data_IF_690096535052
#
_entry.id   IF_690096535052
#
_cell.length_a   1.000
_cell.length_b   1.000
_cell.length_c   1.000
_cell.angle_alpha   90.00
_cell.angle_beta   90.00
_cell.angle_gamma   90.00
#
_symmetry.space_group_name_H-M   'P 1'
#
loop_
_entity.id
_entity.type
_entity.pdbx_description
1 polymer ?
#
# COMPACT_ATOMS: atom_id res chain seq x y z
N UNK A 1 -14.32 -11.49 21.27
CA UNK A 1 -13.79 -9.78 20.89
C UNK A 1 -12.79 -10.11 20.58
N UNK A 2 -12.42 -9.93 18.83
CA UNK A 2 -11.92 -9.96 18.14
C UNK A 2 -10.43 -8.99 18.64
N UNK A 3 -9.31 -9.91 18.84
CA UNK A 3 -7.99 -8.70 18.61
C UNK A 3 -7.69 -7.77 17.23
N UNK A 4 -7.95 -6.71 17.77
CA UNK A 4 -7.49 -5.91 16.33
C UNK A 4 -5.85 -5.56 15.95
N UNK A 5 -5.60 -6.03 14.97
CA UNK A 5 -3.98 -5.67 14.98
C UNK A 5 -3.28 -4.50 15.74
N UNK A 6 -2.47 -4.57 16.39
CA UNK A 6 -1.89 -3.17 16.54
C UNK A 6 -1.41 -2.28 15.61
N UNK A 7 -1.25 -1.26 15.72
CA UNK A 7 -0.71 0.03 14.91
C UNK A 7 0.65 -0.46 15.23
N UNK A 8 1.45 -0.02 14.23
CA UNK A 8 2.81 0.42 14.56
C UNK A 8 3.48 1.60 14.86
N UNK A 9 3.99 1.23 16.20
CA UNK A 9 4.49 2.00 17.08
C UNK A 9 5.17 3.53 16.29
N UNK A 10 4.77 4.83 16.31
CA UNK A 10 4.54 5.65 15.81
C UNK A 10 6.66 5.91 15.49
N UNK A 11 6.99 5.64 16.29
CA UNK A 11 9.15 5.74 16.05
C UNK A 11 9.27 4.77 15.30
N UNK A 12 8.54 3.61 14.77
CA UNK A 12 8.73 2.43 14.07
C UNK A 12 9.12 3.05 12.49
N UNK A 13 10.12 2.13 12.18
CA UNK A 13 10.15 2.72 10.17
C UNK A 13 8.55 1.91 9.84
N UNK A 14 8.43 2.84 8.86
CA UNK A 14 7.57 2.25 7.86
C UNK A 14 7.48 1.14 7.16
N UNK A 15 6.24 0.50 7.34
CA UNK A 15 6.91 -1.33 6.60
C UNK A 15 7.15 -0.76 4.91
N UNK A 16 6.81 0.39 4.58
CA UNK A 16 6.72 0.26 2.88
C UNK A 16 8.13 0.86 2.58
N UNK A 17 9.28 0.81 3.60
CA UNK A 17 10.41 0.93 3.05
C UNK A 17 10.89 2.06 2.38
N UNK A 18 9.67 3.47 2.95
CA UNK A 18 10.13 4.71 1.79
C UNK A 18 11.21 5.33 2.64
N UNK A 19 12.46 5.94 1.76
CA UNK A 19 13.46 6.79 2.66
C UNK A 19 12.93 8.23 2.42
N UNK A 20 14.13 8.92 3.30
CA UNK A 20 13.52 10.46 3.72
C UNK A 20 14.85 11.06 2.34
N UNK A 21 15.06 12.11 2.72
CA UNK A 21 15.99 12.78 1.39
C UNK A 21 17.90 12.14 2.07
N UNK A 22 18.08 11.63 3.63
CA UNK A 22 19.08 10.88 4.17
C UNK A 22 19.43 9.88 3.99
N UNK A 23 18.46 9.06 3.07
CA UNK A 23 18.45 7.49 2.35
C UNK A 23 18.09 6.54 4.07
N UNK A 24 17.18 7.18 5.46
CA UNK A 24 17.09 6.89 5.59
C UNK A 24 15.30 6.43 5.77
N UNK A 25 15.11 4.93 6.23
CA UNK A 25 13.54 4.73 5.82
C UNK A 25 12.78 5.48 7.06
N UNK A 26 11.58 5.92 6.85
CA UNK A 26 10.73 7.17 6.93
C UNK A 26 10.44 6.63 7.97
N UNK A 27 10.12 7.00 9.59
CA UNK A 27 9.23 6.60 10.07
C UNK A 27 7.57 6.55 10.06
N UNK A 28 7.34 5.64 10.62
CA UNK A 28 5.66 5.12 10.26
C UNK A 28 4.67 6.36 9.98
N UNK A 29 4.93 6.99 11.75
CA UNK A 29 3.92 8.76 11.70
C UNK A 29 4.27 9.27 10.61
N UNK A 30 5.26 9.26 9.82
CA UNK A 30 5.91 10.46 8.85
C UNK A 30 5.28 9.75 7.82
N UNK A 31 5.02 8.95 7.76
CA UNK A 31 4.24 8.17 6.19
C UNK A 31 3.22 7.78 5.81
N UNK A 32 3.72 6.15 6.11
CA UNK A 32 2.08 5.54 5.26
C UNK A 32 0.69 5.90 6.95
N UNK A 33 1.50 5.83 8.40
CA UNK A 33 0.19 6.13 9.05
C UNK A 33 -0.60 7.07 9.14
N UNK A 34 -0.10 8.64 8.50
CA UNK A 34 -1.50 9.42 8.61
C UNK A 34 -2.37 9.11 7.55
N UNK A 35 -1.67 8.51 6.75
CA UNK A 35 -2.97 7.87 5.15
C UNK A 35 -3.65 6.88 5.96
N UNK A 36 -3.23 5.80 6.84
CA UNK A 36 -4.54 4.30 6.79
C UNK A 36 -4.83 4.96 8.38
N UNK A 37 -4.88 6.16 9.09
CA UNK A 37 -5.78 6.60 9.35
C UNK A 37 -6.71 7.31 9.28
N UNK A 38 -6.21 7.33 7.58
CA UNK A 38 -7.62 8.61 6.86
C UNK A 38 -7.57 9.87 7.74
N UNK A 39 -6.25 10.19 7.74
CA UNK A 39 -6.45 11.74 8.51
C UNK A 39 -6.01 12.67 7.03
N UNK A 40 -5.07 12.26 6.06
CA UNK A 40 -4.50 13.34 4.89
C UNK A 40 -4.90 12.21 4.26
N UNK A 41 -5.19 12.60 2.29
CA UNK A 41 -5.23 11.99 1.79
C UNK A 41 -3.87 11.91 0.80
N UNK A 42 -3.61 10.49 0.33
CA UNK A 42 -2.82 10.17 -0.37
C UNK A 42 -2.34 11.16 -1.48
N UNK A 43 -0.98 12.04 -1.23
CA UNK A 43 -0.88 13.04 -2.53
C UNK A 43 -0.44 12.43 -4.06
N UNK A 44 -0.24 11.56 -3.50
CA UNK A 44 -0.29 10.73 -5.60
C UNK A 44 -0.42 9.31 -5.23
N UNK A 45 0.01 8.73 -6.62
CA UNK A 45 0.02 7.27 -6.79
C UNK A 45 0.48 6.56 -6.01
N UNK A 46 2.14 7.00 -6.04
CA UNK A 46 3.22 6.02 -5.25
C UNK A 46 2.83 5.98 -3.93
N UNK A 47 2.68 7.44 -3.56
CA UNK A 47 1.94 7.32 -1.61
C UNK A 47 1.14 6.48 -1.37
N UNK A 48 -0.13 6.33 -2.38
CA UNK A 48 -1.33 5.47 -2.21
C UNK A 48 -0.50 4.13 -2.26
N UNK A 49 0.03 3.52 -3.44
CA UNK A 49 0.77 2.48 -3.85
C UNK A 49 1.28 1.57 -2.06
N UNK A 50 1.95 2.39 -1.74
CA UNK A 50 3.54 2.40 -0.65
C UNK A 50 1.85 2.34 0.50
N UNK A 51 1.34 2.94 0.93
CA UNK A 51 0.28 3.24 2.37
C UNK A 51 -0.79 1.62 2.32
N UNK A 52 -0.99 1.45 0.97
CA UNK A 52 -1.69 -0.44 0.28
C UNK A 52 -1.10 -1.31 0.86
N UNK A 53 0.60 -1.29 0.62
CA UNK A 53 1.39 -1.93 1.01
C UNK A 53 1.43 -2.39 2.61
N UNK A 54 1.59 -0.78 3.12
CA UNK A 54 1.63 -1.16 5.20
C UNK A 54 0.14 -1.91 5.17
N UNK A 55 -0.80 -1.39 4.62
CA UNK A 55 -1.93 -1.92 5.06
C UNK A 55 -2.29 -3.49 4.91
N UNK A 56 -1.40 -4.19 4.26
CA UNK A 56 -1.41 -5.78 3.82
C UNK A 56 -0.34 -5.96 5.03
N UNK A 57 0.43 -5.05 5.16
CA UNK A 57 1.67 -5.81 6.61
C UNK A 57 1.26 -5.55 7.57
N UNK A 58 0.18 -4.37 8.06
CA UNK A 58 -0.48 -4.31 8.91
C UNK A 58 -2.49 -4.95 9.02
N UNK A 59 -2.61 -5.68 8.27
CA UNK A 59 -4.08 -6.68 7.92
C UNK A 59 -5.15 -5.67 8.42
N UNK A 60 -5.03 -4.29 8.14
CA UNK A 60 -6.47 -3.48 7.39
C UNK A 60 -6.53 -3.30 5.89
N UNK A 61 -7.49 -4.30 5.74
CA UNK A 61 -8.18 -4.89 5.10
C UNK A 61 -9.66 -3.40 4.73
N UNK A 62 -9.79 -2.97 5.65
CA UNK A 62 -10.82 -1.96 5.60
C UNK A 62 -9.86 -0.66 5.06
N UNK A 63 -9.09 -0.44 5.09
CA UNK A 63 -8.13 0.60 4.12
C UNK A 63 -7.56 0.30 2.82
N UNK A 64 -7.40 -0.95 2.36
CA UNK A 64 -7.50 -1.23 1.29
C UNK A 64 -9.17 -1.88 0.22
N UNK A 65 -10.04 -1.81 1.34
CA UNK A 65 -11.70 -1.62 0.47
C UNK A 65 -11.52 -0.32 0.21
N UNK A 66 -11.42 0.45 1.90
CA UNK A 66 -11.68 2.42 1.64
C UNK A 66 -10.82 3.16 0.51
N UNK A 67 -9.59 2.38 -0.05
CA UNK A 67 -8.98 3.07 -0.96
C UNK A 67 -9.22 2.43 -2.47
N UNK A 68 -9.93 1.28 -2.56
CA UNK A 68 -10.17 1.22 -3.93
C UNK A 68 -11.18 1.27 -4.48
N UNK A 69 -11.16 2.06 -6.02
CA UNK A 69 -11.70 2.34 -6.85
C UNK A 69 -13.23 1.77 -7.30
N UNK A 70 -14.31 2.16 -6.73
CA UNK A 70 -15.90 1.34 -6.24
C UNK A 70 -16.01 0.74 -7.84
N UNK A 71 -15.84 1.22 -9.13
CA UNK A 71 -15.71 0.26 -10.25
C UNK A 71 -15.09 -1.09 -10.51
N UNK A 72 -14.20 -1.15 -9.72
CA UNK A 72 -13.83 -2.28 -9.08
C UNK A 72 -13.21 -3.15 -8.22
N UNK A 73 -13.83 -2.35 -6.96
CA UNK A 73 -13.84 -2.70 -5.41
C UNK A 73 -14.61 -4.26 -5.41
N UNK A 74 -13.66 -5.77 -4.48
CA UNK A 74 -14.85 -6.72 -4.25
C UNK A 74 -15.95 -6.24 -3.22
N UNK A 75 -16.80 -7.00 -2.84
CA UNK A 75 -17.52 -6.37 -1.54
C UNK A 75 -16.71 -7.07 -0.14
N UNK A 76 -15.83 -7.97 -0.15
CA UNK A 76 -14.90 -8.19 0.99
C UNK A 76 -13.19 -8.57 0.25
N UNK A 77 -12.65 -8.94 1.52
CA UNK A 77 -11.30 -8.68 1.28
C UNK A 77 -10.79 -9.62 2.24
N UNK A 78 -10.05 -10.93 2.05
CA UNK A 78 -9.44 -12.01 3.00
C UNK A 78 -8.61 -11.58 3.20
N UNK A 79 -7.60 -11.71 4.00
CA UNK A 79 -6.10 -11.57 4.18
C UNK A 79 -5.69 -13.18 4.43
N UNK A 80 -4.80 -13.26 3.99
CA UNK A 80 -3.97 -14.41 4.29
C UNK A 80 -3.43 -14.28 5.64
N UNK A 81 -3.50 -14.54 6.57
CA UNK A 81 -3.20 -14.02 7.97
C UNK A 81 -1.51 -15.11 8.27
N UNK A 82 -1.05 -15.90 7.73
CA UNK A 82 -0.04 -16.65 7.10
C UNK A 82 1.07 -15.86 6.58
N UNK A 83 0.54 -15.16 5.98
CA UNK A 83 1.65 -14.14 4.87
C UNK A 83 2.44 -13.60 5.57
N UNK A 84 3.42 -13.61 5.66
CA UNK A 84 4.55 -12.84 5.98
C UNK A 84 5.40 -11.97 5.01
N UNK A 85 4.89 -10.36 5.00
CA UNK A 85 5.92 -9.52 4.62
C UNK A 85 7.30 -9.03 4.40
N UNK A 86 8.03 -9.00 3.59
CA UNK A 86 8.98 -9.06 3.55
C UNK A 86 10.22 -8.08 2.96
N UNK A 87 9.09 -7.43 2.36
CA UNK A 87 9.50 -6.17 1.66
C UNK A 87 8.91 -5.43 0.30
N UNK A 88 9.12 -4.01 0.12
CA UNK A 88 8.60 -3.44 -1.01
C UNK A 88 9.92 -2.76 -1.73
N UNK A 89 9.67 -2.83 -3.09
CA UNK A 89 10.78 -2.21 -3.99
C UNK A 89 9.50 -1.41 -5.02
N UNK A 90 9.57 0.02 -5.00
CA UNK A 90 8.97 1.00 -5.88
C UNK A 90 9.79 1.23 -7.26
N UNK A 91 9.34 0.84 -8.51
CA UNK A 91 10.46 0.67 -9.68
C UNK A 91 10.04 1.55 -10.44
N UNK A 92 8.97 2.18 -10.45
CA UNK A 92 8.62 3.37 -11.21
C UNK A 92 7.41 4.01 -10.87
N UNK A 93 7.15 5.39 -11.05
CA UNK A 93 5.62 5.95 -10.87
C UNK A 93 5.77 6.64 -12.16
N UNK A 94 4.45 6.22 -13.15
CA UNK A 94 4.04 7.71 -14.02
C UNK A 94 3.03 8.11 -14.20
N UNK A 95 2.83 9.38 -14.34
CA UNK A 95 1.67 10.23 -14.50
C UNK A 95 1.29 9.84 -16.20
N UNK A 96 0.13 9.10 -16.32
CA UNK A 96 0.00 8.53 -17.74
C UNK A 96 -1.17 10.18 -18.16
N UNK A 97 -1.81 10.77 -17.25
CA UNK A 97 -2.48 12.15 -17.18
C UNK A 97 -3.09 12.31 -15.60
N UNK A 98 -3.50 13.83 -16.11
CA UNK A 98 -3.87 14.56 -14.95
C UNK A 98 -4.70 13.17 -13.61
N UNK A 99 -5.78 12.25 -14.27
CA UNK A 99 -6.22 11.61 -13.46
C UNK A 99 -6.09 9.90 -13.78
N UNK A 100 -4.69 9.81 -14.28
CA UNK A 100 -4.29 8.29 -14.43
C UNK A 100 -2.79 8.07 -14.20
N UNK A 101 -2.62 7.19 -13.21
CA UNK A 101 -1.27 7.12 -12.90
C UNK A 101 -0.46 5.45 -12.76
N UNK A 102 0.25 4.69 -12.95
CA UNK A 102 1.03 3.85 -13.00
C UNK A 102 1.92 3.28 -11.83
N UNK A 103 2.19 2.64 -10.52
CA UNK A 103 2.93 2.17 -10.25
C UNK A 103 3.62 0.77 -10.57
N UNK A 104 4.51 0.83 -10.84
CA UNK A 104 5.30 -0.76 -11.02
C UNK A 104 6.26 -0.74 -9.58
N UNK A 105 6.27 -1.67 -9.43
CA UNK A 105 6.64 -2.39 -7.66
C UNK A 105 7.27 -4.06 -7.94
N UNK A 106 8.03 -4.53 -6.96
CA UNK A 106 8.08 -5.36 -6.37
C UNK A 106 7.76 -5.72 -5.07
N UNK A 107 6.83 -6.75 -4.64
CA UNK A 107 6.66 -7.22 -2.69
C UNK A 107 7.15 -8.19 -2.86
N UNK A 108 7.72 -8.63 -1.53
CA UNK A 108 8.07 -9.88 -1.08
C UNK A 108 7.50 -10.09 -0.26
N UNK A 109 7.31 -11.37 -0.12
CA UNK A 109 6.17 -11.78 1.48
C UNK A 109 6.79 -13.46 1.23
N UNK A 110 6.76 -14.00 2.66
CA UNK A 110 6.47 -15.62 2.74
C UNK A 110 5.36 -16.52 3.04
N UNK A 111 4.44 -17.06 2.41
CA UNK A 111 3.38 -18.26 2.59
C UNK A 111 3.83 -19.51 2.90
N UNK A 112 3.59 -20.32 3.91
CA UNK A 112 3.69 -21.39 4.04
C UNK A 112 5.14 -22.08 4.44
N UNK A 113 6.24 -20.99 4.86
CA UNK A 113 7.68 -21.34 4.35
C UNK A 113 8.10 -21.10 2.89
N UNK A 114 7.72 -20.67 1.84
CA UNK A 114 7.32 -20.25 0.89
C UNK A 114 7.89 -18.90 0.53
N UNK A 115 9.25 -18.03 0.14
CA UNK A 115 8.93 -16.76 -0.58
C UNK A 115 8.42 -17.12 -1.69
N UNK A 116 7.64 -16.03 -2.01
CA UNK A 116 6.80 -15.39 -3.07
C UNK A 116 7.82 -13.96 -3.33
N UNK A 117 7.66 -13.49 -4.65
CA UNK A 117 7.90 -12.63 -5.44
C UNK A 117 7.36 -11.77 -6.62
N UNK A 118 6.39 -11.00 -6.17
CA UNK A 118 5.22 -10.47 -6.57
C UNK A 118 5.56 -8.82 -7.68
N UNK A 119 5.90 -9.23 -9.31
CA UNK A 119 5.92 -8.07 -10.08
C UNK A 119 4.81 -7.92 -10.18
N UNK A 120 4.63 -6.18 -10.34
CA UNK A 120 3.37 -5.82 -10.80
C UNK A 120 3.21 -4.56 -11.33
N UNK A 121 2.40 -3.97 -11.98
CA UNK A 121 2.26 -2.46 -12.55
C UNK A 121 0.61 -2.17 -12.18
N UNK A 122 0.62 -1.63 -11.07
CA UNK A 122 -1.18 -0.79 -10.58
C UNK A 122 -1.48 -0.15 -11.05
N UNK A 123 -2.39 0.38 -11.53
CA UNK A 123 -2.97 1.09 -11.99
C UNK A 123 -4.13 2.17 -11.43
N UNK A 124 -3.93 3.41 -10.99
CA UNK A 124 -4.69 4.39 -10.56
C UNK A 124 -5.31 5.49 -11.20
N UNK A 125 -6.13 5.44 -10.25
CA UNK A 125 -7.18 6.67 -10.82
C UNK A 125 -7.41 8.24 -10.07
N UNK A 126 -7.14 9.68 -9.83
CA UNK A 126 -7.98 10.51 -9.55
C UNK A 126 -9.51 10.56 -9.68
N UNK A 127 -9.82 10.61 -8.37
CA UNK A 127 -11.71 10.65 -8.72
C UNK A 127 -12.18 11.79 -7.54
N UNK A 128 -12.84 13.09 -7.31
CA UNK A 128 -13.18 13.52 -6.49
C UNK A 128 -12.12 13.72 -5.47
N UNK A 129 -11.40 14.52 -6.90
CA UNK A 129 -9.97 14.84 -5.63
C UNK A 129 -8.85 13.70 -4.68
N UNK A 130 -9.11 12.69 -5.20
CA UNK A 130 -8.80 11.63 -4.22
C UNK A 130 -8.20 10.86 -5.13
N UNK A 131 -6.42 10.35 -4.85
CA UNK A 131 -6.36 8.57 -5.85
C UNK A 131 -7.08 7.52 -5.09
N UNK A 132 -7.31 6.91 -5.92
CA UNK A 132 -7.97 5.13 -5.98
C UNK A 132 -7.06 4.02 -6.74
N UNK A 133 -6.98 3.38 -5.71
CA UNK A 133 -6.48 1.44 -6.50
C UNK A 133 -7.28 1.17 -7.95
N UNK A 134 -7.53 1.10 -8.90
CA UNK A 134 -8.29 0.13 -9.77
C UNK A 134 -8.16 -1.28 -9.97
N UNK A 135 -7.17 -1.37 -10.50
CA UNK A 135 -5.93 -3.17 -10.79
C UNK A 135 -5.13 -3.07 -11.04
N UNK A 136 -4.80 -3.88 -11.82
CA UNK A 136 -2.90 -4.22 -11.87
C UNK A 136 -2.89 -5.26 -12.90
N UNK A 137 -1.79 -5.37 -13.34
CA UNK A 137 -1.03 -6.19 -14.36
C UNK A 137 0.26 -7.39 -13.62
N UNK A 138 0.03 -8.70 -13.60
CA UNK A 138 1.15 -9.21 -13.07
C UNK A 138 2.36 -9.63 -14.03
N UNK A 139 3.66 -8.99 -13.64
CA UNK A 139 4.71 -8.53 -14.79
C UNK A 139 5.87 -9.73 -14.92
#
# INVERSE_FOLDING_TARGET
IGAMPSPAPPSSACPCGRTDARGRVRAHADCCGPLLGLHVPAPDAEALMRSRYSAFVLARADYLLATWHASTRPAQLDLDPAAKWLGLEVRAHRSIDAAHAEVEFVARFRVAGRAVRQHERSRFVQDQGQWWYVDGDVL
#
